data_IF_897501732047
#
_entry.id   IF_897501732047
#
_cell.length_a   1.000
_cell.length_b   1.000
_cell.length_c   1.000
_cell.angle_alpha   90.00
_cell.angle_beta   90.00
_cell.angle_gamma   90.00
#
_symmetry.space_group_name_H-M   'P 1'
#
loop_
_entity.id
_entity.type
_entity.pdbx_description
1 polymer ?
#
# COMPACT_ATOMS: atom_id res chain seq x y z
N UNK A 1 -7.13 0.83 27.24
CA UNK A 1 -6.82 0.49 25.18
C UNK A 1 -8.12 -0.14 24.57
N UNK A 2 -8.27 0.51 23.71
CA UNK A 2 -9.36 0.32 22.77
C UNK A 2 -8.91 -0.87 21.56
N UNK A 3 -9.72 -2.02 21.78
CA UNK A 3 -9.53 -3.13 20.92
C UNK A 3 -10.59 -3.56 20.17
N UNK A 4 -10.18 -3.41 18.66
CA UNK A 4 -11.16 -4.07 17.93
C UNK A 4 -11.06 -5.37 17.42
N UNK A 5 -12.09 -6.27 17.07
CA UNK A 5 -11.64 -7.70 16.99
C UNK A 5 -13.23 -8.19 15.93
N UNK A 6 -12.42 -8.44 14.63
CA UNK A 6 -13.21 -8.85 13.77
C UNK A 6 -13.24 -10.13 12.89
N UNK A 7 -14.41 -10.60 12.48
CA UNK A 7 -14.48 -11.83 11.80
C UNK A 7 -15.23 -11.40 10.37
N UNK A 8 -14.83 -11.48 8.95
CA UNK A 8 -15.65 -10.95 8.37
C UNK A 8 -16.58 -12.38 7.66
N UNK A 9 -17.90 -11.85 7.31
CA UNK A 9 -18.87 -12.99 6.48
C UNK A 9 -18.38 -13.35 5.30
N UNK A 10 -17.70 -14.13 5.32
CA UNK A 10 -16.94 -14.37 3.91
C UNK A 10 -18.09 -15.70 3.15
N UNK A 11 -19.12 -15.88 3.97
CA UNK A 11 -20.01 -16.64 2.72
C UNK A 11 -20.22 -16.04 1.22
N UNK A 12 -19.46 -17.31 0.52
CA UNK A 12 -19.90 -16.93 -0.97
C UNK A 12 -21.44 -17.57 -1.32
N UNK A 13 -21.99 -16.66 -1.97
CA UNK A 13 -23.20 -16.82 -2.26
C UNK A 13 -23.37 -17.69 -3.71
N UNK A 14 -24.75 -18.55 -4.06
CA UNK A 14 -24.65 -19.13 -4.80
C UNK A 14 -24.85 -18.80 -6.38
N UNK A 15 -23.76 -19.74 -7.48
CA UNK A 15 -23.43 -19.60 -8.51
C UNK A 15 -23.41 -18.55 -9.75
N UNK A 16 -24.96 -17.56 -9.16
CA UNK A 16 -25.21 -16.70 -10.16
C UNK A 16 -24.88 -15.23 -9.48
N UNK A 17 -24.84 -15.64 -7.99
CA UNK A 17 -24.79 -14.33 -7.18
C UNK A 17 -23.12 -13.38 -7.47
N UNK A 18 -22.75 -12.56 -7.28
CA UNK A 18 -21.57 -11.74 -7.17
C UNK A 18 -20.66 -12.73 -6.21
N UNK A 19 -19.40 -13.02 -5.86
CA UNK A 19 -18.85 -13.99 -5.45
C UNK A 19 -18.54 -13.72 -3.94
N UNK A 20 -19.57 -12.64 -3.29
CA UNK A 20 -19.89 -12.28 -1.94
C UNK A 20 -20.91 -11.53 -1.55
N UNK A 21 -22.15 -12.03 -0.83
CA UNK A 21 -23.51 -11.96 -0.58
C UNK A 21 -23.22 -9.85 -0.03
N UNK A 22 -21.88 -9.50 -0.07
CA UNK A 22 -21.52 -8.08 -0.02
C UNK A 22 -21.88 -7.48 -1.14
N UNK A 23 -22.32 -7.95 -2.23
CA UNK A 23 -22.42 -7.09 -3.62
C UNK A 23 -23.82 -7.17 -3.47
N UNK A 24 -24.84 -7.95 -3.16
CA UNK A 24 -25.96 -7.90 -2.92
C UNK A 24 -26.91 -6.86 -2.37
N UNK A 25 -25.97 -6.51 -1.12
CA UNK A 25 -26.26 -5.82 0.14
C UNK A 25 -25.97 -4.72 0.26
N UNK A 26 -24.52 -4.20 -0.69
CA UNK A 26 -23.61 -2.59 -0.64
C UNK A 26 -22.58 -2.87 0.19
N UNK A 27 -22.17 -3.38 1.40
CA UNK A 27 -21.17 -3.52 2.15
C UNK A 27 -20.86 -4.89 2.66
N UNK A 28 -19.42 -5.65 2.93
CA UNK A 28 -19.11 -6.25 3.59
C UNK A 28 -19.43 -6.28 4.73
N UNK A 29 -20.29 -7.44 5.23
CA UNK A 29 -20.80 -7.37 6.89
C UNK A 29 -19.90 -8.33 7.54
N UNK A 30 -19.78 -8.88 9.06
CA UNK A 30 -19.20 -9.36 10.05
C UNK A 30 -19.57 -9.00 11.39
N UNK A 31 -18.57 -10.46 12.15
CA UNK A 31 -18.90 -10.40 13.70
C UNK A 31 -17.66 -8.64 13.89
N UNK A 32 -18.12 -8.35 14.97
CA UNK A 32 -17.70 -7.43 15.41
C UNK A 32 -17.41 -7.23 17.14
N UNK A 33 -16.96 -7.44 17.55
CA UNK A 33 -15.98 -6.84 19.33
C UNK A 33 -15.34 -6.12 19.61
N UNK A 34 -15.58 -5.17 20.13
CA UNK A 34 -15.06 -3.58 20.60
C UNK A 34 -14.35 -4.29 22.34
N UNK A 35 -13.55 -4.28 22.50
CA UNK A 35 -12.99 -4.08 23.84
C UNK A 35 -12.52 -2.66 24.24
N UNK A 36 -12.57 -2.28 25.89
CA UNK A 36 -11.87 -1.50 26.19
C UNK A 36 -11.55 -2.44 27.60
N UNK A 37 -9.80 -2.26 26.95
CA UNK A 37 -8.92 -3.17 27.61
C UNK A 37 -9.25 -4.38 28.02
N UNK A 38 -9.38 -5.31 29.09
CA UNK A 38 -10.08 -6.72 29.10
C UNK A 38 -11.07 -6.87 29.11
N UNK A 39 -12.19 -5.23 28.66
CA UNK A 39 -13.93 -6.00 29.30
C UNK A 39 -14.46 -5.22 27.06
N UNK A 40 -15.31 -6.03 27.49
CA UNK A 40 -16.04 -6.16 26.21
C UNK A 40 -17.05 -4.69 26.16
N UNK A 41 -17.29 -4.00 25.23
CA UNK A 41 -17.46 -2.70 25.23
C UNK A 41 -18.84 -2.85 24.49
N UNK A 42 -19.06 -4.04 23.52
CA UNK A 42 -20.09 -4.83 22.75
C UNK A 42 -19.90 -5.68 21.57
N UNK A 43 -20.56 -6.24 21.14
CA UNK A 43 -20.09 -7.46 20.44
C UNK A 43 -21.71 -7.38 19.33
N UNK A 44 -21.28 -7.34 18.16
CA UNK A 44 -22.57 -7.53 17.52
C UNK A 44 -22.23 -8.15 16.11
N UNK A 45 -23.14 -9.00 15.58
CA UNK A 45 -23.20 -10.00 14.37
C UNK A 45 -23.36 -8.74 12.92
N UNK A 46 -23.35 -9.23 11.82
CA UNK A 46 -23.82 -8.31 10.93
C UNK A 46 -23.73 -7.39 10.71
N UNK A 47 -22.22 -6.73 11.04
CA UNK A 47 -21.74 -4.93 11.20
C UNK A 47 -20.89 -4.92 10.13
N UNK A 48 -21.42 -3.93 9.32
CA UNK A 48 -20.38 -3.28 8.06
C UNK A 48 -19.07 -3.10 8.34
N UNK A 49 -18.40 -3.87 8.15
CA UNK A 49 -17.08 -3.90 9.19
C UNK A 49 -16.26 -2.83 8.27
N UNK A 50 -16.30 -2.43 6.87
CA UNK A 50 -15.58 -1.76 5.82
C UNK A 50 -16.25 -0.32 6.03
N UNK A 51 -17.21 -0.28 6.30
CA UNK A 51 -17.85 0.71 6.30
C UNK A 51 -17.60 1.34 7.54
N UNK A 52 -17.54 0.81 8.76
CA UNK A 52 -16.90 1.51 9.96
C UNK A 52 -15.32 1.82 9.32
N UNK A 53 -14.42 0.76 8.83
CA UNK A 53 -12.84 1.12 8.53
C UNK A 53 -13.27 2.35 7.92
N UNK A 54 -13.72 2.79 6.96
CA UNK A 54 -13.92 4.23 6.36
C UNK A 54 -14.19 4.89 7.38
N UNK A 55 -14.81 5.33 8.04
CA UNK A 55 -15.20 6.32 8.87
C UNK A 55 -14.00 6.50 9.95
N UNK A 56 -13.64 5.28 10.66
CA UNK A 56 -12.66 5.47 11.35
C UNK A 56 -10.83 5.92 11.18
N UNK A 57 -10.99 5.66 9.59
CA UNK A 57 -9.92 5.68 8.71
C UNK A 57 -9.78 7.20 8.38
N UNK A 58 -11.15 7.95 7.98
CA UNK A 58 -11.30 9.71 7.95
C UNK A 58 -11.22 10.29 9.09
N UNK A 59 -11.66 9.66 10.17
CA UNK A 59 -11.20 10.13 11.53
C UNK A 59 -10.02 10.36 11.92
N UNK A 60 -9.25 9.30 12.08
CA UNK A 60 -7.88 8.98 12.23
C UNK A 60 -6.97 10.01 11.21
N UNK A 61 -7.19 10.50 10.00
CA UNK A 61 -6.51 11.17 8.79
C UNK A 61 -6.75 12.57 9.75
N UNK A 62 -7.71 12.67 9.72
CA UNK A 62 -8.57 14.23 10.25
C UNK A 62 -7.03 14.88 11.70
N UNK A 63 -7.31 13.93 12.91
CA UNK A 63 -6.75 13.67 13.83
C UNK A 63 -5.43 13.49 13.69
N UNK A 64 -4.86 12.87 12.64
CA UNK A 64 -3.16 12.92 12.62
C UNK A 64 -2.70 14.04 11.68
N UNK A 65 -4.24 15.65 11.39
CA UNK A 65 -3.39 16.35 11.03
C UNK A 65 -3.83 17.27 12.04
N UNK A 66 -3.77 17.37 12.94
CA UNK A 66 -4.26 18.19 14.19
C UNK A 66 -5.58 18.66 14.13
N UNK A 67 -6.69 17.92 13.75
CA UNK A 67 -8.27 18.51 13.85
C UNK A 67 -8.79 17.45 15.11
N UNK A 68 -9.40 18.19 15.97
CA UNK A 68 -9.64 16.99 17.14
C UNK A 68 -11.42 17.13 16.77
N UNK A 69 -11.45 16.41 15.72
CA UNK A 69 -13.35 16.26 15.11
C UNK A 69 -13.57 14.90 16.27
N UNK A 70 -15.06 14.82 16.85
CA UNK A 70 -15.47 14.16 16.76
C UNK A 70 -15.83 13.09 15.61
N UNK A 71 -15.83 11.85 15.98
CA UNK A 71 -16.24 10.90 15.39
C UNK A 71 -17.33 10.29 15.72
N UNK A 72 -18.70 10.80 14.27
CA UNK A 72 -19.99 9.53 15.05
C UNK A 72 -20.35 8.38 13.50
N UNK A 73 -19.92 7.53 14.30
CA UNK A 73 -20.52 5.91 13.00
C UNK A 73 -22.08 5.82 13.58
N UNK A 74 -23.32 6.06 12.48
CA UNK A 74 -24.23 6.10 12.47
C UNK A 74 -24.83 4.99 11.54
N UNK A 75 -25.81 4.10 11.49
CA UNK A 75 -26.54 3.24 10.23
C UNK A 75 -27.85 3.93 10.32
N UNK A 76 -27.81 4.04 8.58
CA UNK A 76 -29.28 4.25 8.37
C UNK A 76 -29.90 3.90 8.56
N UNK A 77 -29.79 2.48 9.21
CA UNK A 77 -31.30 1.37 9.80
C UNK A 77 -31.84 2.16 11.37
N UNK A 78 -31.17 2.84 11.53
CA UNK A 78 -30.99 3.66 12.75
C UNK A 78 -30.75 5.20 13.01
N UNK A 79 -31.54 5.65 13.40
CA UNK A 79 -31.64 7.33 14.22
C UNK A 79 -30.67 7.59 15.00
N UNK A 80 -30.09 6.57 15.29
CA UNK A 80 -28.88 6.79 16.54
C UNK A 80 -27.29 6.53 16.50
N UNK A 81 -26.06 6.98 16.97
CA UNK A 81 -25.30 7.29 17.05
C UNK A 81 -24.30 5.63 17.43
N UNK A 82 -23.68 4.73 16.82
CA UNK A 82 -23.37 3.42 17.55
C UNK A 82 -22.32 3.31 18.13
N UNK A 83 -21.37 4.37 17.64
CA UNK A 83 -20.06 4.13 18.43
C UNK A 83 -19.44 5.95 18.46
N UNK A 84 -18.89 6.47 18.79
CA UNK A 84 -18.87 8.07 19.27
C UNK A 84 -17.78 8.18 19.73
N UNK A 85 -17.11 8.67 19.14
CA UNK A 85 -15.36 9.11 19.81
C UNK A 85 -15.47 10.82 20.48
N UNK A 86 -15.65 10.90 21.22
CA UNK A 86 -15.80 12.29 21.58
C UNK A 86 -14.51 13.22 22.30
N UNK A 87 -13.97 13.98 21.33
CA UNK A 87 -12.91 14.85 22.39
C UNK A 87 -13.18 15.48 23.43
N UNK A 88 -12.17 15.63 24.54
CA UNK A 88 -12.26 16.08 25.56
C UNK A 88 -11.21 17.86 25.22
N UNK A 89 -10.85 17.82 26.37
CA UNK A 89 -9.21 18.49 25.93
C UNK A 89 -8.03 17.79 26.27
N UNK A 90 -6.38 18.77 26.57
CA UNK A 90 -5.60 17.58 26.57
C UNK A 90 -5.22 16.65 25.62
N UNK A 91 -5.71 16.44 24.48
CA UNK A 91 -5.32 15.44 23.56
C UNK A 91 -6.50 13.81 24.24
N UNK A 92 -7.56 13.81 25.15
CA UNK A 92 -8.10 13.01 25.32
C UNK A 92 -9.45 12.89 25.14
N UNK A 93 -10.05 11.56 24.91
CA UNK A 93 -11.42 11.30 24.38
C UNK A 93 -12.07 10.17 24.96
N UNK A 94 -13.25 10.61 25.00
CA UNK A 94 -14.27 9.23 25.69
C UNK A 94 -14.81 8.67 24.34
N UNK A 95 -14.90 7.42 24.92
CA UNK A 95 -15.85 6.74 23.52
C UNK A 95 -17.12 6.27 24.03
N UNK A 96 -17.14 6.12 23.45
CA UNK A 96 -19.29 5.95 23.82
C UNK A 96 -20.09 5.06 22.49
N UNK A 97 -20.62 4.00 22.97
CA UNK A 97 -21.21 3.20 21.89
C UNK A 97 -22.94 3.17 22.26
N UNK A 98 -23.96 3.33 22.01
CA UNK A 98 -25.13 2.85 22.47
C UNK A 98 -25.68 1.56 22.65
N UNK A 99 -24.59 0.97 22.26
CA UNK A 99 -24.85 -0.78 22.26
C UNK A 99 -23.84 -1.13 23.56
N UNK A 100 -22.72 -0.34 24.25
CA UNK A 100 -21.99 -0.74 25.33
C UNK A 100 -23.14 -0.88 26.97
N UNK A 101 -22.32 -2.46 27.31
CA UNK A 101 -23.02 -2.75 28.69
C UNK A 101 -22.83 -1.93 30.00
N UNK A 102 -21.06 -0.95 29.63
CA UNK A 102 -21.47 -0.09 30.79
C UNK A 102 -20.95 0.88 30.18
N UNK A 103 -20.58 1.58 31.29
CA UNK A 103 -20.01 3.28 31.11
C UNK A 103 -18.43 3.43 31.66
N UNK A 104 -17.47 3.60 30.63
CA UNK A 104 -16.21 3.78 30.22
C UNK A 104 -16.12 5.05 31.21
N UNK A 105 -15.43 5.36 32.10
CA UNK A 105 -15.10 6.02 33.09
C UNK A 105 -13.73 7.04 33.01
N UNK A 106 -12.83 6.31 31.90
CA UNK A 106 -11.63 6.35 31.78
C UNK A 106 -11.87 6.94 30.31
N UNK A 107 -10.73 8.16 29.97
CA UNK A 107 -10.38 8.35 28.92
C UNK A 107 -9.45 7.87 28.17
N UNK A 108 -9.13 7.49 26.95
CA UNK A 108 -8.20 7.59 25.93
C UNK A 108 -7.16 8.51 25.43
N UNK A 109 -5.82 8.64 25.34
CA UNK A 109 -5.47 9.67 24.89
C UNK A 109 -5.34 9.10 23.33
N UNK A 110 -5.36 10.10 22.39
CA UNK A 110 -5.01 10.60 21.27
C UNK A 110 -4.29 9.23 20.52
N UNK A 111 -3.11 8.91 21.19
CA UNK A 111 -2.19 8.35 20.67
C UNK A 111 -2.22 6.83 20.31
N UNK A 112 -2.94 6.24 21.69
CA UNK A 112 -3.24 5.12 21.85
C UNK A 112 -4.83 4.85 20.96
N UNK A 113 -5.69 5.79 21.02
CA UNK A 113 -7.00 5.72 20.17
C UNK A 113 -6.56 5.57 18.89
N UNK A 114 -5.75 6.63 18.13
CA UNK A 114 -4.80 6.07 16.50
C UNK A 114 -4.31 5.14 16.31
N UNK A 115 -3.23 4.44 17.54
CA UNK A 115 -2.59 3.40 17.50
C UNK A 115 -3.49 2.17 17.15
N UNK A 116 -4.70 2.25 18.22
CA UNK A 116 -5.92 1.31 18.16
C UNK A 116 -6.54 1.25 16.74
N UNK A 117 -6.81 2.35 16.22
CA UNK A 117 -7.71 1.92 15.09
C UNK A 117 -6.86 1.83 13.99
N UNK A 118 -5.79 2.41 13.65
CA UNK A 118 -4.28 2.03 12.93
C UNK A 118 -4.19 0.62 12.67
N UNK A 119 -4.06 -0.22 14.13
CA UNK A 119 -4.37 -2.06 13.95
C UNK A 119 -5.49 -2.32 13.78
N UNK A 120 -6.63 -1.79 13.53
CA UNK A 120 -7.65 -2.40 13.26
C UNK A 120 -7.97 -2.33 11.60
N UNK A 121 -7.73 -1.35 11.25
CA UNK A 121 -7.54 -0.58 9.99
C UNK A 121 -6.38 -1.67 9.02
N UNK A 122 -5.57 -1.87 9.97
CA UNK A 122 -4.44 -2.64 9.45
C UNK A 122 -5.08 -4.01 8.99
N UNK A 123 -5.64 -5.20 9.99
CA UNK A 123 -5.28 -5.82 10.45
C UNK A 123 -6.99 -6.42 8.81
N UNK A 124 -7.98 -4.99 9.32
CA UNK A 124 -9.16 -5.35 7.93
C UNK A 124 -8.53 -5.31 7.00
N UNK A 125 -7.87 -4.12 6.19
CA UNK A 125 -6.60 -4.08 5.31
C UNK A 125 -6.44 -5.64 4.32
N UNK A 126 -5.91 -6.32 5.34
CA UNK A 126 -5.01 -7.43 5.39
C UNK A 126 -6.52 -8.21 4.42
N UNK A 127 -6.98 -8.37 5.62
CA UNK A 127 -8.26 -9.78 5.43
C UNK A 127 -9.18 -8.97 3.82
N UNK A 128 -9.60 -8.22 4.01
CA UNK A 128 -10.08 -7.32 2.62
C UNK A 128 -9.36 -7.98 1.63
N UNK A 129 -8.11 -7.80 1.28
CA UNK A 129 -7.46 -7.98 0.30
C UNK A 129 -7.22 -9.14 0.54
N UNK A 130 -6.71 -10.64 1.09
CA UNK A 130 -7.12 -11.56 1.12
C UNK A 130 -7.89 -12.04 0.32
N UNK A 131 -9.03 -11.33 0.57
CA UNK A 131 -10.73 -11.60 -0.31
C UNK A 131 -11.18 -10.92 -1.70
N UNK A 132 -9.89 -10.06 -2.01
CA UNK A 132 -10.14 -8.90 -2.98
C UNK A 132 -11.61 -7.99 -2.77
N UNK A 133 -11.59 -7.64 -1.79
CA UNK A 133 -12.33 -6.93 -1.89
C UNK A 133 -12.02 -5.25 -2.63
N UNK A 134 -13.03 -4.44 -2.87
CA UNK A 134 -12.72 -3.11 -3.29
C UNK A 134 -12.07 -1.83 -2.76
N UNK A 135 -12.96 -2.25 -1.36
CA UNK A 135 -12.39 -0.98 -0.69
C UNK A 135 -10.57 -1.83 0.20
N UNK A 136 -9.96 -0.36 0.27
CA UNK A 136 -8.82 -0.56 0.69
C UNK A 136 -8.38 0.48 1.88
N UNK A 137 -7.72 0.66 2.74
CA UNK A 137 -7.31 1.60 3.70
C UNK A 137 -5.70 2.03 3.83
N UNK A 138 -5.26 1.93 2.68
CA UNK A 138 -3.75 1.84 2.19
C UNK A 138 -3.30 3.67 2.33
N UNK A 139 -4.49 4.34 2.28
CA UNK A 139 -4.63 6.33 2.20
C UNK A 139 -4.35 6.04 3.38
N UNK A 140 -5.01 6.16 4.75
CA UNK A 140 -5.15 5.85 5.76
C UNK A 140 -3.82 5.21 6.52
N UNK A 141 -3.43 4.16 6.08
CA UNK A 141 -2.05 3.30 6.23
C UNK A 141 -0.89 3.90 5.64
N UNK A 142 -0.52 4.89 5.62
CA UNK A 142 0.48 5.67 4.69
C UNK A 142 0.88 6.51 6.06
N UNK A 143 2.42 6.62 6.20
CA UNK A 143 2.74 7.63 7.28
C UNK A 143 2.31 9.23 6.28
N UNK A 144 3.50 10.04 6.67
CA UNK A 144 3.50 11.57 6.61
C UNK A 144 4.69 11.30 5.11
N UNK A 145 4.16 12.00 4.43
CA UNK A 145 5.29 12.01 2.74
C UNK A 145 6.48 12.28 3.20
N UNK A 146 7.59 11.95 3.59
CA UNK A 146 8.70 12.04 3.91
C UNK A 146 9.70 12.12 2.87
N UNK A 147 9.37 11.98 1.83
CA UNK A 147 10.39 12.33 0.28
C UNK A 147 9.45 11.87 -0.76
N UNK A 148 9.52 12.84 -1.82
CA UNK A 148 9.06 12.65 -3.30
C UNK A 148 10.17 12.24 -4.05
N UNK A 149 10.20 11.32 -5.28
CA UNK A 149 11.19 11.03 -6.25
C UNK A 149 9.92 11.31 -7.73
N UNK A 150 10.91 11.84 -8.66
CA UNK A 150 10.13 11.68 -9.97
C UNK A 150 10.96 11.94 -11.26
N UNK A 151 10.26 11.26 -12.24
CA UNK A 151 10.70 11.90 -13.94
C UNK A 151 9.79 11.52 -14.78
N UNK A 152 9.81 11.89 -16.11
CA UNK A 152 9.16 12.30 -17.22
C UNK A 152 10.11 11.05 -18.32
N UNK A 153 8.82 10.55 -18.57
CA UNK A 153 9.82 9.78 -20.03
C UNK A 153 8.36 9.64 -21.12
N UNK A 154 8.92 9.35 -22.52
CA UNK A 154 7.86 9.47 -23.27
C UNK A 154 7.29 8.38 -23.32
N UNK A 155 6.06 8.09 -24.46
CA UNK A 155 5.08 6.94 -24.62
C UNK A 155 5.95 5.86 -25.41
N UNK A 156 6.36 6.18 -26.39
CA UNK A 156 7.06 5.26 -27.55
C UNK A 156 8.10 4.47 -26.80
N UNK A 157 8.90 5.05 -25.59
CA UNK A 157 9.79 4.28 -25.45
C UNK A 157 10.21 2.99 -25.07
N UNK A 158 9.90 2.40 -25.40
CA UNK A 158 9.54 0.64 -25.31
C UNK A 158 11.15 0.11 -24.69
N UNK A 159 12.04 1.06 -24.88
CA UNK A 159 13.30 0.52 -24.22
C UNK A 159 13.51 2.06 -23.84
N UNK A 160 13.53 2.80 -22.46
CA UNK A 160 14.31 3.76 -21.57
C UNK A 160 15.71 3.77 -22.10
N UNK A 161 16.14 3.67 -22.93
CA UNK A 161 18.05 3.64 -23.31
C UNK A 161 18.21 4.80 -23.55
N UNK A 162 17.57 5.82 -23.90
CA UNK A 162 18.15 7.30 -23.39
C UNK A 162 17.76 7.35 -21.74
N UNK A 163 19.26 7.97 -20.78
CA UNK A 163 19.42 8.10 -19.47
C UNK A 163 18.29 9.29 -19.35
N UNK A 164 18.01 8.93 -18.49
CA UNK A 164 16.20 9.84 -18.05
C UNK A 164 16.80 10.31 -16.86
N UNK A 165 16.48 11.83 -16.10
CA UNK A 165 16.78 11.91 -14.99
C UNK A 165 15.91 11.71 -13.85
N UNK A 166 16.51 11.59 -12.98
CA UNK A 166 15.81 11.64 -11.49
C UNK A 166 15.88 13.03 -10.53
N UNK A 167 14.27 13.49 -10.49
CA UNK A 167 14.27 14.31 -9.38
C UNK A 167 13.82 14.51 -8.20
N UNK A 168 14.78 14.45 -6.64
CA UNK A 168 14.50 14.69 -5.88
C UNK A 168 13.28 16.53 -5.57
N UNK A 169 12.33 16.15 -5.30
CA UNK A 169 11.67 17.61 -5.88
C UNK A 169 12.28 18.61 -7.36
N UNK A 170 12.67 20.00 -6.98
CA UNK A 170 13.47 20.31 -8.06
C UNK A 170 15.53 19.82 -8.40
N UNK A 171 16.09 19.33 -7.64
CA UNK A 171 17.54 18.67 -7.62
C UNK A 171 17.26 17.42 -8.30
N UNK A 172 18.04 17.31 -9.44
CA UNK A 172 19.12 16.18 -10.19
C UNK A 172 19.72 15.08 -8.92
N UNK A 173 18.76 14.21 -8.85
CA UNK A 173 19.97 13.19 -7.80
C UNK A 173 20.48 11.76 -8.29
N UNK A 174 19.65 11.15 -9.43
CA UNK A 174 19.99 10.32 -10.45
C UNK A 174 19.92 10.10 -11.65
N UNK A 175 20.28 8.91 -12.04
CA UNK A 175 19.66 8.66 -13.85
C UNK A 175 19.34 6.97 -13.88
N UNK A 176 17.69 7.07 -14.23
CA UNK A 176 17.31 5.66 -14.41
C UNK A 176 18.16 5.67 -16.26
N UNK A 177 18.37 4.41 -16.58
CA UNK A 177 18.42 3.74 -17.77
C UNK A 177 18.13 2.27 -18.06
N UNK A 178 17.51 1.88 -19.22
CA UNK A 178 17.31 0.69 -19.96
C UNK A 178 18.08 0.04 -20.18
N UNK A 179 19.35 -1.09 -20.93
CA UNK A 179 20.06 -1.03 -21.71
C UNK A 179 19.75 -2.61 -21.77
N UNK A 180 20.50 -3.31 -23.02
CA UNK A 180 20.47 -4.82 -23.55
C UNK A 180 21.97 -4.69 -23.34
N UNK A 181 22.37 -6.38 -23.21
CA UNK A 181 23.81 -6.57 -23.02
C UNK A 181 24.40 -7.09 -24.60
N UNK A 182 23.38 -7.25 -25.64
CA UNK A 182 23.86 -7.01 -27.29
C UNK A 182 22.56 -6.76 -27.83
N UNK A 183 23.22 -6.86 -28.99
CA UNK A 183 21.69 -6.37 -30.40
C UNK A 183 20.85 -7.95 -30.22
N UNK A 184 21.48 -9.26 -29.93
CA UNK A 184 20.38 -10.28 -30.15
C UNK A 184 19.12 -10.22 -29.42
N UNK A 185 19.53 -9.69 -27.80
CA UNK A 185 18.95 -9.87 -26.86
C UNK A 185 18.23 -8.85 -26.96
N UNK A 186 18.03 -7.35 -27.56
CA UNK A 186 17.08 -6.69 -28.41
C UNK A 186 16.17 -7.13 -29.09
N UNK A 187 16.35 -8.06 -30.15
CA UNK A 187 15.34 -8.70 -31.07
C UNK A 187 14.53 -9.79 -30.22
N UNK A 188 15.56 -10.08 -29.35
CA UNK A 188 14.10 -11.31 -29.07
C UNK A 188 13.71 -10.85 -27.77
N UNK A 189 13.41 -9.63 -27.35
CA UNK A 189 12.83 -9.10 -26.70
C UNK A 189 10.88 -8.47 -27.19
N UNK A 190 11.14 -8.77 -29.11
CA UNK A 190 10.15 -8.42 -29.83
C UNK A 190 9.63 -9.88 -30.14
N UNK A 191 9.82 -11.08 -29.67
CA UNK A 191 9.14 -12.46 -29.62
C UNK A 191 8.09 -12.61 -28.09
N UNK A 192 7.11 -13.01 -28.58
CA UNK A 192 6.18 -13.12 -27.53
C UNK A 192 6.04 -13.68 -25.97
N UNK A 193 6.83 -14.72 -26.71
CA UNK A 193 7.54 -16.45 -25.81
C UNK A 193 8.96 -15.70 -25.06
N UNK A 194 9.90 -15.06 -25.17
CA UNK A 194 10.76 -14.90 -24.65
C UNK A 194 10.89 -13.21 -23.86
N UNK A 195 10.61 -13.59 -22.34
CA UNK A 195 10.81 -12.73 -21.64
C UNK A 195 11.54 -11.77 -21.68
N UNK A 196 11.35 -10.45 -21.28
CA UNK A 196 12.40 -9.05 -21.09
C UNK A 196 13.00 -9.55 -20.85
N UNK A 197 14.76 -8.96 -21.99
CA UNK A 197 16.17 -8.82 -21.80
C UNK A 197 16.43 -7.94 -21.31
N UNK A 198 15.74 -6.71 -21.30
CA UNK A 198 15.99 -5.48 -20.93
C UNK A 198 16.57 -5.27 -19.37
N UNK A 199 18.04 -4.25 -19.23
CA UNK A 199 18.31 -4.33 -17.77
C UNK A 199 18.57 -2.98 -17.46
N UNK A 200 17.96 -3.10 -16.33
CA UNK A 200 17.50 -1.33 -15.92
C UNK A 200 18.94 -1.11 -15.21
N UNK A 201 19.44 -0.04 -15.03
CA UNK A 201 20.08 0.50 -14.32
C UNK A 201 19.72 1.84 -13.40
N UNK A 202 20.22 1.98 -12.35
CA UNK A 202 20.27 3.54 -11.58
C UNK A 202 21.19 3.95 -11.43
N UNK A 203 21.88 5.17 -11.67
CA UNK A 203 22.92 5.89 -10.97
C UNK A 203 22.60 6.70 -9.81
N UNK A 204 23.62 7.25 -9.33
CA UNK A 204 23.20 8.57 -8.48
C UNK A 204 23.84 9.35 -9.40
N UNK A 205 23.45 11.18 -8.77
CA UNK A 205 24.43 11.83 -9.03
C UNK A 205 26.05 12.16 -9.18
N UNK A 206 26.60 11.28 -8.73
CA UNK A 206 27.85 10.93 -9.36
C UNK A 206 27.94 9.57 -10.40
N UNK A 207 27.31 9.53 -11.08
CA UNK A 207 27.37 8.29 -11.82
C UNK A 207 27.83 7.28 -11.16
N UNK A 208 27.92 7.35 -9.40
CA UNK A 208 27.97 5.35 -9.26
C UNK A 208 26.48 4.49 -9.40
N UNK A 209 27.04 3.45 -9.67
CA UNK A 209 25.65 2.70 -9.71
C UNK A 209 25.23 2.16 -8.54
N UNK A 210 23.91 2.28 -8.84
CA UNK A 210 23.04 2.09 -7.14
C UNK A 210 22.03 1.24 -7.50
N UNK A 211 21.66 0.73 -8.78
CA UNK A 211 20.63 -0.75 -8.82
C UNK A 211 20.99 -1.06 -10.09
N UNK A 212 21.26 -2.12 -10.26
CA UNK A 212 20.99 -3.13 -11.47
C UNK A 212 20.05 -4.03 -11.18
N UNK A 213 18.92 -3.73 -12.36
CA UNK A 213 17.62 -4.91 -11.98
C UNK A 213 17.68 -5.79 -13.66
N UNK A 214 17.35 -6.69 -13.00
CA UNK A 214 17.39 -7.93 -14.64
C UNK A 214 16.21 -8.86 -14.55
N UNK A 215 15.33 -9.14 -15.45
CA UNK A 215 14.24 -10.11 -15.34
C UNK A 215 15.73 -11.48 -15.59
N UNK A 216 15.16 -12.45 -14.48
CA UNK A 216 15.51 -14.06 -14.40
C UNK A 216 14.32 -14.60 -14.56
N UNK A 217 13.41 -14.35 -15.42
CA UNK A 217 12.24 -15.32 -14.98
C UNK A 217 12.88 -16.42 -16.39
N UNK A 218 11.92 -17.85 -15.17
CA UNK A 218 11.89 -19.15 -15.79
C UNK A 218 10.98 -19.39 -15.82
N UNK A 219 10.09 -20.34 -17.21
CA UNK A 219 8.83 -20.47 -17.19
C UNK A 219 7.95 -20.63 -15.94
N UNK A 220 6.64 -19.81 -16.34
CA UNK A 220 5.69 -19.80 -15.03
C UNK A 220 5.37 -18.17 -14.20
N UNK A 221 6.82 -18.15 -13.73
CA UNK A 221 6.80 -17.39 -12.52
C UNK A 221 7.85 -16.00 -12.94
N UNK A 222 7.19 -15.11 -12.96
CA UNK A 222 7.90 -13.90 -13.35
C UNK A 222 9.05 -13.34 -12.07
N UNK A 223 10.41 -13.72 -12.49
CA UNK A 223 11.26 -13.33 -11.16
C UNK A 223 12.42 -12.37 -11.96
N UNK A 224 12.42 -11.08 -10.93
CA UNK A 224 13.45 -9.98 -11.31
C UNK A 224 14.34 -10.21 -9.99
N UNK A 225 15.31 -10.31 -10.84
CA UNK A 225 16.70 -10.14 -9.52
C UNK A 225 17.52 -8.62 -9.68
N UNK A 226 17.03 -8.09 -8.29
CA UNK A 226 17.61 -6.53 -8.06
C UNK A 226 18.87 -6.07 -7.64
N UNK A 227 20.29 -5.62 -7.93
CA UNK A 227 21.09 -5.86 -6.80
C UNK A 227 21.18 -4.61 -6.86
N UNK A 228 21.51 -4.07 -5.54
CA UNK A 228 21.47 -2.70 -4.89
C UNK A 228 22.78 -2.66 -4.12
N UNK A 229 23.19 -1.48 -4.59
CA UNK A 229 24.54 -1.12 -3.78
C UNK A 229 24.22 0.12 -2.39
N UNK A 230 24.05 -0.10 -1.86
CA UNK A 230 23.52 0.61 -0.20
C UNK A 230 24.71 2.02 -0.17
N UNK A 231 24.36 2.80 0.34
CA UNK A 231 25.28 3.76 1.18
C UNK A 231 26.16 3.22 1.68
N UNK A 232 26.58 2.60 1.86
CA UNK A 232 27.53 2.05 2.75
C UNK A 232 28.97 1.03 1.47
N UNK A 233 28.29 0.86 0.19
CA UNK A 233 28.58 0.42 -1.00
C UNK A 233 28.57 -1.02 -0.58
N UNK A 234 27.93 -1.68 0.59
CA UNK A 234 27.79 -3.12 0.68
C UNK A 234 25.91 -3.24 -0.64
N UNK A 235 26.46 -4.87 -1.37
CA UNK A 235 25.88 -5.18 -2.43
C UNK A 235 24.69 -6.10 -1.29
N UNK A 236 23.75 -5.75 -1.84
CA UNK A 236 22.18 -6.85 -1.44
C UNK A 236 21.52 -7.35 -2.95
N UNK A 237 21.60 -8.75 -3.19
CA UNK A 237 20.84 -9.25 -3.82
C UNK A 237 19.27 -9.38 -3.70
N UNK A 238 18.41 -9.16 -4.07
CA UNK A 238 17.17 -8.69 -3.93
C UNK A 238 16.45 -9.39 -5.11
N UNK A 239 15.86 -10.89 -4.69
CA UNK A 239 14.75 -11.40 -6.12
C UNK A 239 13.36 -10.98 -5.53
N UNK A 240 12.68 -10.22 -6.66
CA UNK A 240 11.27 -9.98 -6.90
C UNK A 240 10.46 -10.84 -7.44
N UNK A 241 9.00 -11.68 -6.60
CA UNK A 241 8.92 -12.62 -7.31
C UNK A 241 7.25 -12.30 -7.19
N UNK A 242 6.84 -12.65 -8.75
CA UNK A 242 5.51 -12.64 -9.07
C UNK A 242 5.10 -13.59 -8.08
N UNK A 243 3.57 -13.19 -7.53
CA UNK A 243 3.04 -13.59 -6.26
C UNK A 243 1.71 -14.63 -7.31
N UNK A 244 0.59 -15.08 -6.29
CA UNK A 244 -0.50 -15.42 -7.46
C UNK A 244 -1.55 -14.44 -7.80
N UNK A 245 -1.21 -14.66 -9.21
CA UNK A 245 -2.68 -13.76 -10.23
C UNK A 245 -3.76 -14.08 -9.56
N UNK A 246 -4.19 -13.29 -8.66
CA UNK A 246 -5.70 -12.74 -8.23
C UNK A 246 -6.82 -11.71 -8.94
N UNK A 247 -7.20 -11.93 -9.51
CA UNK A 247 -7.71 -10.80 -11.01
C UNK A 247 -6.63 -9.82 -11.22
N UNK A 248 -7.07 -8.73 -12.39
CA UNK A 248 -6.42 -7.73 -12.66
C UNK A 248 -5.19 -7.01 -12.05
N UNK A 249 -5.02 -7.34 -10.92
CA UNK A 249 -3.70 -6.39 -9.99
C UNK A 249 -2.96 -8.20 -9.97
N UNK A 250 -1.66 -7.25 -9.95
CA UNK A 250 -0.39 -8.36 -9.69
C UNK A 250 -0.18 -7.70 -8.67
N UNK A 251 0.67 -8.67 -7.71
CA UNK A 251 1.25 -9.12 -6.58
C UNK A 251 2.98 -9.30 -7.01
N UNK A 252 3.44 -8.75 -6.33
CA UNK A 252 5.30 -9.35 -5.97
C UNK A 252 5.97 -9.06 -5.04
N UNK A 253 6.52 -10.16 -4.70
CA UNK A 253 7.05 -10.16 -2.89
C UNK A 253 8.25 -10.27 -2.95
N UNK A 254 9.31 -10.08 -2.09
CA UNK A 254 10.49 -9.76 -2.02
C UNK A 254 11.07 -9.46 -0.11
N UNK A 255 12.35 -10.00 -0.47
CA UNK A 255 12.91 -9.87 1.18
C UNK A 255 14.16 -9.11 1.15
N UNK A 256 13.99 -8.60 2.29
CA UNK A 256 15.26 -7.59 2.20
C UNK A 256 15.28 -7.01 3.81
N UNK A 257 16.82 -6.53 4.51
CA UNK A 257 16.73 -6.85 5.89
C UNK A 257 15.99 -7.81 6.81
N UNK A 258 15.63 -8.70 6.52
CA UNK A 258 15.06 -9.90 6.98
C UNK A 258 13.32 -9.76 7.42
N UNK A 259 12.69 -8.27 6.72
CA UNK A 259 11.64 -8.15 6.53
C UNK A 259 11.19 -8.83 5.17
N UNK A 260 9.51 -8.88 5.10
CA UNK A 260 9.34 -9.23 3.57
C UNK A 260 8.28 -8.23 3.46
N UNK A 261 7.97 -7.70 1.80
CA UNK A 261 7.50 -6.47 1.50
C UNK A 261 6.94 -6.93 0.17
N UNK A 262 5.78 -5.93 -0.06
CA UNK A 262 4.32 -6.49 -1.11
C UNK A 262 4.97 -5.41 -1.58
N UNK A 263 4.54 -5.57 -3.29
CA UNK A 263 4.02 -4.64 -4.09
C UNK A 263 3.33 -4.95 -4.89
N UNK A 264 2.27 -3.96 -5.16
CA UNK A 264 0.89 -3.76 -5.23
C UNK A 264 0.64 -2.83 -6.46
N UNK A 265 0.25 -3.70 -8.05
CA UNK A 265 0.43 -2.93 -9.20
C UNK A 265 -0.96 -3.36 -9.66
N UNK A 266 -1.37 -2.25 -9.61
CA UNK A 266 -2.75 -1.80 -10.43
C UNK A 266 -2.62 -1.62 -11.94
N UNK A 267 -3.91 -2.48 -12.83
CA UNK A 267 -3.78 -2.10 -14.70
C UNK A 267 -3.54 -0.33 -14.93
N UNK A 268 -3.60 0.08 -14.07
CA UNK A 268 -3.84 1.98 -14.28
C UNK A 268 -2.74 2.51 -14.11
N UNK A 269 -1.44 1.49 -13.57
CA UNK A 269 -0.17 1.85 -13.03
C UNK A 269 -0.11 2.27 -12.01
N UNK A 270 -0.92 2.55 -11.03
CA UNK A 270 -0.18 2.28 -9.58
C UNK A 270 0.29 1.60 -8.69
N UNK A 271 1.20 1.91 -8.09
CA UNK A 271 2.33 1.25 -7.51
C UNK A 271 1.78 1.00 -5.88
N UNK A 272 2.02 0.14 -5.24
CA UNK A 272 2.27 0.31 -3.82
C UNK A 272 3.02 -0.51 -2.86
N UNK A 273 4.03 -0.36 -2.37
CA UNK A 273 4.71 -0.84 -1.78
C UNK A 273 4.72 -0.89 0.01
N UNK A 274 4.79 -2.43 0.17
CA UNK A 274 3.83 -2.58 1.56
C UNK A 274 4.89 -3.34 2.26
N UNK A 275 4.84 -3.11 3.51
CA UNK A 275 6.00 -3.59 4.65
C UNK A 275 4.77 -4.12 5.96
N UNK A 276 5.29 -4.89 6.30
CA UNK A 276 4.01 -5.78 7.46
C UNK A 276 2.45 -5.11 6.93
N UNK A 277 1.75 -5.20 5.95
CA UNK A 277 0.56 -4.06 4.96
C UNK A 277 0.65 -2.69 5.36
N UNK A 278 1.49 -1.91 5.79
CA UNK A 278 2.30 -0.70 5.80
C UNK A 278 2.48 -0.34 4.74
N UNK A 279 2.15 1.04 3.96
CA UNK A 279 2.32 1.57 2.98
C UNK A 279 3.21 2.41 3.11
N UNK A 280 4.87 2.16 2.61
CA UNK A 280 6.03 2.55 2.66
C UNK A 280 6.39 3.81 1.97
N UNK A 281 5.62 3.03 0.68
CA UNK A 281 5.92 4.17 -0.37
C UNK A 281 4.45 3.98 -1.64
N UNK A 282 4.02 4.92 -2.66
CA UNK A 282 3.52 4.43 -3.70
C UNK A 282 4.38 5.26 -4.60
N UNK A 283 3.68 4.73 -5.64
CA UNK A 283 4.00 5.08 -7.14
C UNK A 283 3.00 5.57 -8.21
N UNK A 284 2.70 6.31 -8.26
CA UNK A 284 1.83 7.46 -9.23
C UNK A 284 2.46 7.79 -10.59
N UNK A 285 1.77 7.23 -11.72
CA UNK A 285 1.91 7.49 -13.27
C UNK A 285 0.57 8.77 -13.59
N UNK A 286 1.24 9.28 -14.14
CA UNK A 286 0.02 10.29 -14.99
C UNK A 286 0.24 10.35 -16.08
N UNK A 287 -0.61 10.28 -17.42
CA UNK A 287 -0.46 10.65 -18.79
C UNK A 287 -0.27 11.85 -19.06
N UNK A 288 0.26 13.03 -19.51
CA UNK A 288 0.02 14.06 -20.41
C UNK A 288 0.57 13.97 -21.75
N UNK A 289 -0.21 14.36 -22.49
CA UNK A 289 0.12 13.92 -23.82
C UNK A 289 0.95 13.30 -24.22
N UNK A 290 1.62 13.17 -24.67
CA UNK A 290 2.66 11.74 -24.96
C UNK A 290 3.93 11.42 -24.38
N UNK A 291 3.60 11.75 -22.45
CA UNK A 291 4.86 11.93 -21.84
C UNK A 291 4.00 10.96 -20.73
N UNK A 292 4.81 10.14 -19.72
CA UNK A 292 4.12 9.54 -18.43
C UNK A 292 5.22 10.48 -17.45
N UNK A 293 4.45 11.09 -16.34
CA UNK A 293 4.61 11.57 -15.20
C UNK A 293 4.71 10.71 -14.38
N UNK A 294 5.98 10.64 -13.99
CA UNK A 294 6.43 9.16 -12.72
C UNK A 294 6.64 10.05 -11.44
N UNK A 295 5.78 9.89 -10.37
CA UNK A 295 6.06 10.18 -9.08
C UNK A 295 5.71 9.02 -7.88
N UNK A 296 7.27 8.82 -7.34
CA UNK A 296 7.03 7.73 -6.20
C UNK A 296 7.61 9.15 -4.89
N UNK A 297 6.13 8.20 -4.28
CA UNK A 297 6.58 8.98 -2.57
C UNK A 297 6.67 8.19 -1.75
N UNK A 298 7.69 8.51 -0.88
CA UNK A 298 7.83 7.50 0.51
C UNK A 298 7.46 8.07 1.60
N UNK A 299 7.08 7.48 2.63
CA UNK A 299 6.39 7.42 3.71
C UNK A 299 6.79 6.86 4.96
N UNK A 300 7.96 6.51 4.66
CA UNK A 300 8.75 5.61 5.86
C UNK A 300 10.22 6.04 5.95
N UNK A 301 10.43 6.82 6.75
CA UNK A 301 11.49 7.61 7.30
C UNK A 301 13.22 6.53 7.25
N UNK A 302 12.92 5.55 7.20
CA UNK A 302 14.31 4.25 7.07
C UNK A 302 14.61 4.30 6.08
N UNK A 303 13.41 4.24 5.25
CA UNK A 303 13.81 3.86 3.72
C UNK A 303 14.53 5.19 2.85
N UNK A 304 14.10 6.61 3.39
CA UNK A 304 14.49 7.43 2.45
C UNK A 304 16.31 7.41 2.09
N UNK A 305 17.19 6.46 2.68
CA UNK A 305 18.07 6.42 2.14
C UNK A 305 18.42 5.30 1.37
N UNK A 306 17.87 4.20 0.98
CA UNK A 306 17.37 3.30 0.21
C UNK A 306 16.08 3.84 -0.55
N UNK A 307 16.25 5.22 -1.18
CA UNK A 307 15.29 5.64 -2.31
C UNK A 307 15.83 4.96 -3.97
N UNK A 308 17.07 4.76 -4.23
CA UNK A 308 17.36 4.16 -5.32
C UNK A 308 16.78 2.58 -5.13
N UNK A 309 17.02 1.70 -4.08
CA UNK A 309 15.67 0.33 -4.44
C UNK A 309 14.84 0.26 -4.41
N UNK A 310 14.09 1.28 -3.96
CA UNK A 310 12.49 1.71 -3.79
C UNK A 310 12.09 1.93 -5.82
N UNK A 311 12.97 3.03 -6.06
CA UNK A 311 12.77 3.15 -7.43
C UNK A 311 13.04 2.32 -8.62
N UNK A 312 14.20 1.30 -7.97
CA UNK A 312 14.42 0.10 -8.58
C UNK A 312 13.66 -0.96 -8.93
N UNK A 313 12.71 -1.11 -7.46
CA UNK A 313 12.14 -2.22 -7.94
C UNK A 313 10.50 -1.72 -8.27
N UNK A 314 9.71 -0.57 -7.99
CA UNK A 314 9.04 -0.13 -8.68
C UNK A 314 9.14 0.02 -10.26
N UNK A 315 10.68 0.48 -10.83
CA UNK A 315 10.55 0.91 -12.02
C UNK A 315 10.79 -0.75 -13.10
N UNK A 316 11.73 -1.76 -12.09
CA UNK A 316 11.33 -2.76 -12.51
C UNK A 316 10.31 -3.91 -12.91
N UNK A 317 9.70 -3.34 -11.58
CA UNK A 317 8.26 -4.04 -11.17
C UNK A 317 6.69 -3.77 -12.31
N UNK A 318 7.21 -2.41 -12.33
CA UNK A 318 5.89 -1.60 -13.49
C UNK A 318 6.47 -1.38 -14.95
N UNK A 319 7.64 -1.31 -15.35
CA UNK A 319 7.69 -1.39 -16.77
C UNK A 319 8.57 -2.54 -17.21
N UNK A 320 9.01 -3.51 -16.40
CA UNK A 320 9.96 -4.77 -16.94
C UNK A 320 9.07 -6.30 -17.79
#
# INVERSE_FOLDING_TARGET
MLTFLFELDKSIPDKDDPRYAAYAKGFIEGELTIHVDDRVLFQKSCMKVAELGIYLGQWMEQVQHGQNKQMNYETPERDEVILRFFYEEDGQWKIYSSWQQFEIQESISTTTLVESVQRYLYELNKELRAIQYPVTFDQYLRGERMMQLSYKRPCDSKADMTSIEVYKESKQVGVVRGYYKNTLMRVLDFIPKVGSNIIYEIKDSKDNIRVIAKDVSRQRQRRILVTYIDNHDAEHEILVCDGKLLDANFLFTFTYKREEYVVHKTTIGLGKLLRNGYVIADWNIRLEEDMYYIEMNVYDEDYIEDQYLLLGIFHAVLYG
#
